data_IF_231010613473
#
_entry.id   IF_231010613473
#
_cell.length_a   1.000
_cell.length_b   1.000
_cell.length_c   1.000
_cell.angle_alpha   90.00
_cell.angle_beta   90.00
_cell.angle_gamma   90.00
#
_symmetry.space_group_name_H-M   'P 1'
#
loop_
_entity.id
_entity.type
_entity.pdbx_description
1 polymer ?
#
# COMPACT_ATOMS: atom_id res chain seq x y z
N UNK A 1 -16.42 6.67 18.67
CA UNK A 1 -15.65 6.52 19.20
C UNK A 1 -15.00 4.92 18.95
N UNK A 2 -13.67 4.62 17.91
CA UNK A 2 -13.17 3.66 17.73
C UNK A 2 -11.93 3.19 17.93
N UNK A 3 -11.47 1.93 18.36
CA UNK A 3 -10.06 1.93 18.06
C UNK A 3 -9.13 1.20 16.99
N UNK A 4 -8.14 0.80 17.17
CA UNK A 4 -7.16 0.07 15.86
C UNK A 4 -7.76 -1.23 16.21
N UNK A 5 -7.84 -1.96 17.45
CA UNK A 5 -8.08 -3.60 17.53
C UNK A 5 -9.57 -3.27 17.21
N UNK A 6 -10.59 -2.24 16.81
CA UNK A 6 -11.70 -3.02 16.78
C UNK A 6 -12.46 -3.67 15.65
N UNK A 7 -13.28 -4.65 15.20
CA UNK A 7 -13.99 -5.04 13.89
C UNK A 7 -14.60 -4.12 13.19
N UNK A 8 -13.83 -4.06 11.95
CA UNK A 8 -14.07 -2.89 10.76
C UNK A 8 -15.95 -3.03 10.73
N UNK A 9 -16.56 -3.96 10.63
CA UNK A 9 -18.08 -4.66 10.14
C UNK A 9 -18.37 -3.85 11.66
N UNK A 10 -18.43 -3.44 12.66
CA UNK A 10 -18.94 -2.71 13.69
C UNK A 10 -18.63 -1.23 13.60
N UNK A 11 -17.83 -1.04 12.89
CA UNK A 11 -17.51 0.64 12.22
C UNK A 11 -17.91 0.95 11.68
N UNK A 12 -17.86 0.08 10.36
CA UNK A 12 -18.44 0.38 8.73
C UNK A 12 -19.72 0.04 8.29
N UNK A 13 -20.21 -1.43 9.68
CA UNK A 13 -21.47 -1.93 9.13
C UNK A 13 -20.56 -2.99 7.83
N UNK A 14 -21.64 -4.45 7.49
CA UNK A 14 -21.11 -5.57 7.08
C UNK A 14 -21.35 -4.75 5.65
N UNK A 15 -21.97 -4.25 4.83
CA UNK A 15 -22.05 -3.92 3.51
C UNK A 15 -20.57 -2.86 3.03
N UNK A 16 -20.04 -2.71 3.99
CA UNK A 16 -18.77 -1.62 3.63
C UNK A 16 -17.23 -2.94 3.82
N UNK A 17 -17.44 -3.16 5.05
CA UNK A 17 -16.39 -4.49 5.59
C UNK A 17 -16.72 -5.45 4.95
N UNK A 18 -17.35 -5.92 4.57
CA UNK A 18 -17.51 -8.06 4.00
C UNK A 18 -16.65 -7.34 2.70
N UNK A 19 -17.25 -6.84 1.63
CA UNK A 19 -15.79 -7.04 0.19
C UNK A 19 -14.38 -6.58 0.91
N UNK A 20 -13.88 -5.72 1.61
CA UNK A 20 -12.35 -5.73 2.11
C UNK A 20 -11.96 -6.42 3.11
N UNK A 21 -13.02 -7.52 3.81
CA UNK A 21 -12.35 -8.74 4.36
C UNK A 21 -12.36 -9.80 3.12
N UNK A 22 -13.50 -9.98 2.42
CA UNK A 22 -13.44 -11.14 1.28
C UNK A 22 -12.22 -11.03 0.48
N UNK A 23 -12.10 -9.55 -0.28
CA UNK A 23 -11.12 -9.63 -1.32
C UNK A 23 -9.50 -8.91 -0.61
N UNK A 24 -9.20 -8.62 0.43
CA UNK A 24 -8.16 -7.91 0.94
C UNK A 24 -7.78 -8.53 2.72
N UNK A 25 -8.44 -9.22 3.26
CA UNK A 25 -8.39 -9.73 4.49
C UNK A 25 -8.53 -9.13 5.46
N UNK A 26 -8.90 -7.94 4.67
CA UNK A 26 -8.71 -6.48 5.86
C UNK A 26 -10.08 -6.86 6.94
N UNK A 27 -9.81 -6.80 8.33
CA UNK A 27 -10.75 -7.37 9.27
C UNK A 27 -11.35 -6.34 10.42
N UNK A 28 -10.03 -6.06 10.69
CA UNK A 28 -10.04 -4.50 12.23
C UNK A 28 -9.59 -3.26 11.31
N UNK A 29 -10.39 -2.10 12.20
CA UNK A 29 -9.82 -0.81 12.00
C UNK A 29 -7.99 -1.01 11.51
N UNK A 30 -7.50 -1.30 12.03
CA UNK A 30 -5.65 -1.09 12.12
C UNK A 30 -5.48 -1.77 10.44
N UNK A 31 -5.92 -3.12 10.18
CA UNK A 31 -5.98 -3.73 8.90
C UNK A 31 -6.02 -2.44 7.60
N UNK A 32 -7.12 -1.88 7.75
CA UNK A 32 -7.42 -0.97 6.83
C UNK A 32 -6.79 0.21 6.70
N UNK A 33 -6.07 0.81 7.91
CA UNK A 33 -5.58 1.54 8.10
C UNK A 33 -4.09 1.54 8.12
N UNK A 34 -3.43 0.33 7.84
CA UNK A 34 -2.49 -0.11 7.20
C UNK A 34 -2.62 -0.76 5.97
N UNK A 35 -3.80 -0.54 5.08
CA UNK A 35 -3.88 -0.94 3.54
C UNK A 35 -3.34 0.66 3.19
N UNK A 36 -2.16 0.85 2.86
CA UNK A 36 -1.67 1.99 2.67
C UNK A 36 -1.81 2.19 1.01
N UNK A 37 -1.78 3.65 0.80
CA UNK A 37 -2.05 4.07 -0.44
C UNK A 37 -0.45 3.96 -1.48
N UNK A 38 -0.74 3.42 -2.85
CA UNK A 38 0.48 3.09 -3.59
C UNK A 38 1.19 4.00 -4.02
N UNK A 39 -0.17 5.03 -4.77
CA UNK A 39 0.20 6.12 -5.62
C UNK A 39 -0.72 7.70 -4.54
N UNK A 40 -0.63 8.55 -5.10
CA UNK A 40 -1.15 10.05 -4.71
C UNK A 40 -1.55 10.37 -6.17
N UNK A 41 -2.51 11.23 -6.54
CA UNK A 41 -2.84 12.05 -7.68
C UNK A 41 -2.38 13.43 -7.50
N UNK A 42 -1.77 14.16 -8.40
CA UNK A 42 -1.31 15.33 -8.22
C UNK A 42 -2.01 16.29 -9.11
N UNK A 43 -3.42 16.12 -9.12
CA UNK A 43 -4.38 16.33 -9.50
C UNK A 43 -4.52 16.30 -11.62
N UNK A 44 -3.35 15.52 -11.89
CA UNK A 44 -3.46 15.63 -13.25
C UNK A 44 -2.57 14.13 -13.59
N UNK A 45 -2.49 13.22 -13.61
CA UNK A 45 -2.11 11.84 -14.12
C UNK A 45 -1.53 10.98 -13.24
N UNK A 46 -1.51 9.94 -12.66
CA UNK A 46 -1.23 8.98 -12.27
C UNK A 46 -0.49 7.95 -12.69
N UNK A 47 -0.09 8.13 -14.01
CA UNK A 47 0.74 6.81 -15.02
C UNK A 47 1.93 8.17 -14.96
N UNK A 48 3.11 7.29 -14.31
CA UNK A 48 4.47 8.05 -14.88
C UNK A 48 4.79 8.09 -15.73
N UNK A 49 5.07 9.15 -16.41
CA UNK A 49 6.62 9.20 -17.80
C UNK A 49 7.17 7.79 -17.58
N UNK A 50 6.94 6.88 -18.79
CA UNK A 50 8.19 5.72 -19.06
C UNK A 50 7.20 4.32 -17.73
N UNK A 51 6.38 4.77 -16.62
CA UNK A 51 5.98 3.00 -16.15
C UNK A 51 5.26 2.10 -17.63
N UNK A 52 6.33 1.12 -18.05
CA UNK A 52 5.80 -0.03 -19.19
C UNK A 52 5.06 -0.78 -18.04
N UNK A 53 2.91 -0.76 -17.97
CA UNK A 53 1.94 -1.28 -17.29
C UNK A 53 1.87 -2.91 -18.25
N UNK A 54 2.23 -4.03 -16.78
CA UNK A 54 1.72 -4.82 -17.74
C UNK A 54 0.04 -5.32 -18.00
N UNK A 55 0.03 -6.07 -19.08
CA UNK A 55 -1.69 -5.98 -19.57
C UNK A 55 -2.07 -7.05 -18.15
N UNK A 56 -3.01 -6.99 -18.13
CA UNK A 56 -3.57 -7.58 -17.36
C UNK A 56 -3.49 -6.89 -15.41
N UNK A 57 -3.16 -5.89 -15.36
CA UNK A 57 -2.46 -4.89 -13.91
C UNK A 57 -3.42 -3.68 -13.74
N UNK A 58 -4.22 -4.08 -12.59
CA UNK A 58 -5.07 -3.09 -12.21
C UNK A 58 -5.19 -1.84 -12.39
N UNK A 59 -4.86 -0.82 -12.56
CA UNK A 59 -4.64 0.66 -12.40
C UNK A 59 -5.90 1.49 -12.40
N UNK A 60 -5.36 2.61 -11.25
CA UNK A 60 -6.59 3.64 -11.52
C UNK A 60 -5.82 4.92 -11.26
N UNK A 61 -6.11 5.76 -11.95
CA UNK A 61 -5.94 7.21 -12.63
C UNK A 61 -6.77 8.50 -12.92
N UNK A 62 -6.71 9.61 -12.52
CA UNK A 62 -7.18 10.50 -12.58
C UNK A 62 -6.91 11.34 -14.04
N UNK A 63 -7.93 11.85 -14.61
CA UNK A 63 -7.31 12.35 -15.80
C UNK A 63 -8.69 13.30 -16.79
N UNK A 64 -8.32 14.13 -17.63
CA UNK A 64 -9.36 14.69 -18.32
C UNK A 64 -9.75 14.30 -19.93
N UNK A 65 -10.96 13.80 -20.37
CA UNK A 65 -11.25 13.45 -21.96
C UNK A 65 -11.07 14.53 -23.03
N UNK A 66 -10.06 14.07 -23.60
CA UNK A 66 -9.64 14.94 -24.52
C UNK A 66 -10.73 14.74 -25.57
N UNK A 67 -10.86 13.21 -26.39
CA UNK A 67 -12.30 13.47 -27.31
C UNK A 67 -13.25 12.60 -26.35
N UNK A 68 -14.25 12.29 -27.02
CA UNK A 68 -15.38 11.39 -26.87
C UNK A 68 -15.79 10.78 -27.98
N UNK A 69 -15.98 9.40 -28.33
CA UNK A 69 -16.14 8.97 -29.60
C UNK A 69 -17.17 7.80 -29.68
N UNK A 70 -18.46 8.25 -30.33
CA UNK A 70 -19.33 6.84 -30.55
C UNK A 70 -18.85 5.63 -31.43
N UNK A 71 -18.51 4.55 -31.43
CA UNK A 71 -18.07 4.31 -32.37
C UNK A 71 -18.62 2.11 -33.25
N UNK A 72 -18.79 1.73 -33.87
CA UNK A 72 -19.60 0.84 -33.94
C UNK A 72 -18.73 -0.56 -34.20
N UNK A 73 -19.41 -1.80 -33.66
CA UNK A 73 -18.61 -2.95 -34.01
C UNK A 73 -18.49 -3.33 -35.30
N UNK A 74 -17.17 -3.93 -35.95
CA UNK A 74 -17.44 -5.02 -37.10
C UNK A 74 -18.26 -5.46 -37.55
N UNK A 75 -18.86 -6.79 -36.09
CA UNK A 75 -19.39 -8.11 -36.44
C UNK A 75 -20.72 -7.54 -36.48
N UNK A 76 -21.92 -7.91 -37.48
CA UNK A 76 -23.41 -8.20 -37.19
C UNK A 76 -23.69 -8.84 -35.84
N UNK A 77 -24.96 -8.66 -35.23
CA UNK A 77 -25.48 -7.18 -35.17
C UNK A 77 -24.46 -5.89 -34.75
N UNK A 78 -24.45 -4.89 -35.87
CA UNK A 78 -23.69 -3.85 -35.54
C UNK A 78 -24.18 -3.01 -33.49
N UNK A 79 -23.06 -3.54 -32.86
CA UNK A 79 -23.42 -2.60 -31.50
C UNK A 79 -22.53 -1.09 -30.86
N UNK A 80 -22.81 -0.72 -30.86
CA UNK A 80 -22.66 1.13 -30.52
C UNK A 80 -22.09 1.05 -29.16
N UNK A 81 -20.66 1.39 -28.88
CA UNK A 81 -20.20 1.54 -28.31
C UNK A 81 -19.32 2.91 -27.99
N UNK A 82 -18.93 3.52 -27.12
CA UNK A 82 -17.77 4.64 -26.87
C UNK A 82 -16.40 4.48 -26.28
N UNK A 83 -15.93 5.58 -27.06
CA UNK A 83 -14.45 5.76 -26.76
C UNK A 83 -13.85 6.88 -26.19
N UNK A 84 -13.82 6.64 -25.64
CA UNK A 84 -13.00 7.78 -24.57
C UNK A 84 -11.45 8.01 -25.20
N UNK A 85 -11.05 9.10 -25.20
CA UNK A 85 -9.52 9.26 -25.32
C UNK A 85 -8.87 10.26 -23.85
N UNK A 86 -7.90 10.38 -23.42
CA UNK A 86 -7.77 10.34 -22.07
C UNK A 86 -6.57 11.36 -22.13
N UNK A 87 -6.10 12.01 -21.45
CA UNK A 87 -4.68 13.15 -21.32
C UNK A 87 -4.10 13.76 -22.46
N UNK A 88 -3.40 14.52 -22.59
CA UNK A 88 -2.62 14.89 -23.52
C UNK A 88 -1.34 14.55 -23.72
N UNK A 89 -0.96 13.71 -22.54
CA UNK A 89 0.39 13.26 -23.19
C UNK A 89 0.56 11.63 -23.37
N UNK A 90 1.59 10.90 -23.77
CA UNK A 90 2.05 10.10 -24.34
C UNK A 90 2.70 9.02 -23.40
N UNK A 91 1.75 7.52 -23.28
CA UNK A 91 1.48 7.45 -24.00
C UNK A 91 -0.17 7.58 -24.09
N UNK A 92 -1.18 7.38 -24.87
CA UNK A 92 -2.10 7.48 -25.04
C UNK A 92 -2.88 6.76 -24.01
N UNK A 93 -3.88 6.83 -23.58
CA UNK A 93 -4.99 6.30 -22.63
C UNK A 93 -6.20 6.21 -23.35
N UNK A 94 -6.82 4.83 -23.52
CA UNK A 94 -8.18 4.91 -23.92
C UNK A 94 -9.24 4.24 -22.87
N UNK A 95 -10.25 4.69 -22.85
CA UNK A 95 -10.77 3.56 -22.49
C UNK A 95 -11.93 3.78 -23.03
N UNK A 96 -12.98 2.19 -23.44
CA UNK A 96 -14.20 1.82 -23.88
C UNK A 96 -15.45 1.46 -23.53
N UNK A 97 -16.52 1.59 -23.57
CA UNK A 97 -17.65 1.93 -23.13
C UNK A 97 -18.93 0.72 -24.07
N UNK A 98 -18.66 -0.72 -23.85
CA UNK A 98 -19.89 -0.94 -24.86
C UNK A 98 -21.94 -0.58 -24.07
N UNK A 99 -22.32 -0.43 -25.15
CA UNK A 99 -24.06 -0.74 -24.48
C UNK A 99 -24.33 0.64 -23.91
N UNK A 100 -23.23 1.75 -23.63
CA UNK A 100 -23.21 3.10 -22.89
C UNK A 100 -23.87 4.45 -23.71
N UNK A 101 -24.95 4.07 -24.10
CA UNK A 101 -25.74 5.49 -25.23
C UNK A 101 -26.09 6.27 -23.58
N UNK A 102 -26.12 5.91 -22.80
CA UNK A 102 -26.62 7.13 -21.46
C UNK A 102 -25.24 7.58 -20.85
N UNK A 103 -23.89 7.34 -21.42
CA UNK A 103 -22.78 7.95 -21.15
C UNK A 103 -22.24 9.43 -22.01
N UNK A 104 -22.64 9.06 -23.27
CA UNK A 104 -22.52 10.39 -24.42
C UNK A 104 -22.82 11.31 -23.74
N UNK A 105 -23.86 11.56 -22.29
CA UNK A 105 -24.35 13.08 -22.55
C UNK A 105 -23.19 13.75 -21.20
N UNK A 106 -22.76 12.62 -20.84
CA UNK A 106 -21.67 12.50 -19.23
C UNK A 106 -20.62 12.73 -19.27
N UNK A 107 -19.80 11.50 -20.29
CA UNK A 107 -18.48 11.63 -20.76
C UNK A 107 -18.28 12.57 -21.71
N UNK A 108 -18.12 14.16 -21.76
CA UNK A 108 -17.89 14.77 -22.47
C UNK A 108 -16.37 14.99 -22.62
N UNK A 109 -15.60 15.87 -23.99
CA UNK A 109 -14.25 16.48 -23.84
C UNK A 109 -14.68 17.52 -22.89
N UNK A 110 -13.10 17.64 -21.72
CA UNK A 110 -12.81 18.07 -21.04
C UNK A 110 -13.71 18.21 -19.49
N UNK A 111 -14.43 16.88 -19.51
CA UNK A 111 -14.90 15.88 -18.11
C UNK A 111 -13.40 15.55 -17.68
N UNK A 112 -13.53 15.59 -16.39
CA UNK A 112 -12.55 15.42 -15.73
C UNK A 112 -12.98 14.13 -14.63
N UNK A 113 -12.42 13.03 -14.69
CA UNK A 113 -12.63 11.89 -14.40
C UNK A 113 -11.81 11.09 -13.53
N UNK A 114 -11.88 9.91 -12.73
CA UNK A 114 -11.21 8.74 -12.05
C UNK A 114 -11.76 7.83 -12.82
N UNK A 115 -10.41 6.91 -13.38
CA UNK A 115 -11.11 5.35 -14.30
C UNK A 115 -10.22 4.39 -13.40
N UNK A 116 -11.09 3.61 -13.38
CA UNK A 116 -9.92 2.24 -12.58
C UNK A 116 -10.43 0.77 -13.30
N UNK A 117 -9.30 0.31 -13.66
CA UNK A 117 -9.88 -0.88 -14.69
C UNK A 117 -8.43 -1.82 -14.89
N UNK A 118 -8.73 -3.00 -15.60
CA UNK A 118 -7.28 -3.56 -16.26
C UNK A 118 -6.42 -3.43 -17.35
N UNK A 119 -5.65 -2.74 -17.52
CA UNK A 119 -4.51 -2.36 -18.45
C UNK A 119 -5.06 -3.52 -19.24
N UNK A 120 -5.05 -3.21 -20.65
CA UNK A 120 -5.06 -3.73 -22.09
C UNK A 120 -4.46 -3.03 -23.16
N UNK A 121 -3.72 -4.09 -24.32
CA UNK A 121 -3.18 -3.39 -25.29
C UNK A 121 -4.02 -3.18 -26.95
N UNK A 122 -4.44 -2.17 -27.91
CA UNK A 122 -4.70 -2.29 -28.72
C UNK A 122 -4.41 -1.69 -29.91
N UNK A 123 -3.87 -2.46 -30.75
CA UNK A 123 -2.94 -1.58 -31.52
C UNK A 123 -1.77 -0.65 -30.92
N UNK A 124 -1.34 -1.01 -30.22
CA UNK A 124 -0.44 -0.37 -29.42
C UNK A 124 -0.48 0.74 -28.20
N UNK A 125 -1.80 1.16 -28.24
CA UNK A 125 -2.70 2.08 -27.89
C UNK A 125 -3.22 1.43 -26.39
N UNK A 126 -2.61 1.72 -25.36
CA UNK A 126 -3.49 1.26 -23.74
C UNK A 126 -4.54 1.43 -23.77
N UNK A 127 -5.55 0.76 -23.15
CA UNK A 127 -6.97 0.77 -23.48
C UNK A 127 -7.66 -0.05 -22.37
N UNK A 128 -8.67 0.35 -21.66
CA UNK A 128 -9.29 0.01 -20.31
C UNK A 128 -10.68 -0.33 -21.03
N UNK A 129 -11.23 -1.95 -20.51
CA UNK A 129 -12.11 -2.32 -21.22
C UNK A 129 -13.47 -2.01 -20.11
N UNK A 130 -14.20 -1.57 -20.10
CA UNK A 130 -15.67 -1.49 -19.25
C UNK A 130 -14.65 -1.16 -17.84
N UNK A 131 -13.94 0.05 -17.90
CA UNK A 131 -13.56 0.66 -16.89
C UNK A 131 -14.37 0.77 -15.63
N UNK A 132 -14.46 1.10 -14.59
CA UNK A 132 -15.20 1.43 -13.56
C UNK A 132 -14.69 3.62 -13.36
N UNK A 133 -15.49 4.10 -13.12
CA UNK A 133 -15.03 5.41 -13.13
C UNK A 133 -16.45 6.35 -12.47
N UNK A 134 -15.63 7.57 -12.32
CA UNK A 134 -16.16 8.33 -11.73
C UNK A 134 -15.83 10.07 -11.72
N UNK A 135 -16.96 10.32 -12.02
CA UNK A 135 -16.69 12.04 -12.95
C UNK A 135 -16.44 12.81 -11.09
N UNK A 136 -15.71 13.65 -11.74
CA UNK A 136 -14.95 14.94 -10.32
C UNK A 136 -15.35 16.07 -11.41
N UNK A 137 -15.15 16.27 -12.70
CA UNK A 137 -15.61 17.89 -12.79
C UNK A 137 -15.95 17.68 -13.96
N UNK A 138 -17.45 18.24 -14.46
CA UNK A 138 -18.18 17.95 -15.63
C UNK A 138 -18.66 19.28 -16.57
N UNK A 139 -18.38 19.62 -17.64
CA UNK A 139 -18.79 20.72 -18.42
C UNK A 139 -20.35 21.34 -18.09
N UNK A 140 -21.20 19.88 -18.11
CA UNK A 140 -22.36 19.73 -18.00
C UNK A 140 -22.88 20.09 -16.76
N UNK A 141 -21.83 20.40 -15.78
CA UNK A 141 -22.75 20.25 -14.05
C UNK A 141 -23.15 19.00 -13.37
N UNK A 142 -22.40 17.73 -13.83
CA UNK A 142 -23.21 16.57 -13.67
C UNK A 142 -22.41 15.91 -12.90
N UNK A 143 -22.18 15.48 -11.78
CA UNK A 143 -21.47 14.39 -11.32
C UNK A 143 -22.43 13.17 -11.22
N UNK A 144 -21.37 11.73 -12.29
CA UNK A 144 -22.34 10.72 -12.22
C UNK A 144 -20.83 9.72 -11.99
N UNK A 145 -21.40 8.43 -12.04
CA UNK A 145 -20.03 7.41 -11.86
C UNK A 145 -20.49 6.03 -11.89
N UNK A 146 -20.29 5.17 -11.66
CA UNK A 146 -20.56 3.53 -11.82
C UNK A 146 -21.46 3.54 -10.07
N UNK A 147 -22.42 1.97 -9.90
CA UNK A 147 -22.85 2.51 -9.28
C UNK A 147 -22.89 1.55 -8.12
N UNK A 148 -21.42 1.83 -7.56
CA UNK A 148 -20.60 1.64 -6.24
C UNK A 148 -20.60 2.67 -5.62
N UNK A 149 -20.52 3.77 -6.09
CA UNK A 149 -20.77 5.48 -5.71
C UNK A 149 -22.41 5.36 -5.02
N UNK A 150 -22.96 5.38 -5.18
CA UNK A 150 -24.55 5.01 -4.84
C UNK A 150 -24.35 4.48 -3.57
N UNK A 151 -23.74 3.36 -3.43
CA UNK A 151 -23.99 2.51 -2.34
C UNK A 151 -23.07 3.03 -1.55
N UNK A 152 -21.77 4.03 -2.24
CA UNK A 152 -20.96 4.36 -1.00
C UNK A 152 -21.77 5.82 -0.20
N UNK A 153 -22.31 6.76 -0.90
CA UNK A 153 -23.21 7.69 -0.50
C UNK A 153 -24.18 7.31 0.11
N UNK A 154 -25.16 6.16 -0.05
CA UNK A 154 -26.22 5.22 1.34
C UNK A 154 -25.28 4.90 2.51
N UNK A 155 -23.60 4.02 2.48
CA UNK A 155 -23.16 3.46 3.60
C UNK A 155 -22.51 5.04 4.18
N UNK A 156 -22.31 6.14 3.94
CA UNK A 156 -21.71 7.38 4.56
C UNK A 156 -22.53 7.60 4.77
N UNK A 157 -23.78 8.02 4.69
CA UNK A 157 -24.93 8.84 5.38
C UNK A 157 -24.85 10.42 4.65
N UNK A 158 -23.80 10.34 3.66
CA UNK A 158 -23.39 11.64 3.15
C UNK A 158 -24.47 12.17 1.74
N UNK A 159 -24.82 13.11 1.25
CA UNK A 159 -25.18 13.68 0.57
C UNK A 159 -24.17 13.58 -0.75
N UNK A 160 -24.65 13.00 -2.58
CA UNK A 160 -24.20 13.21 -3.17
C UNK A 160 -23.01 14.32 -3.49
N UNK A 161 -23.03 15.93 -3.12
CA UNK A 161 -22.18 16.44 -3.33
C UNK A 161 -21.33 16.85 -1.96
N UNK A 162 -21.66 16.28 -0.69
CA UNK A 162 -20.44 16.73 0.53
C UNK A 162 -19.65 14.80 0.01
N UNK A 163 -20.01 13.91 -0.75
CA UNK A 163 -18.77 12.51 -1.26
C UNK A 163 -18.20 13.79 -2.32
N UNK A 164 -18.73 14.53 -3.38
CA UNK A 164 -17.92 15.02 -4.24
C UNK A 164 -16.67 16.07 -3.86
N UNK A 165 -16.87 16.69 -2.72
CA UNK A 165 -15.85 17.26 -2.19
C UNK A 165 -15.02 16.62 -1.34
N UNK A 166 -15.28 15.10 -1.28
CA UNK A 166 -13.98 14.49 -0.36
C UNK A 166 -13.15 13.85 -1.66
N UNK A 167 -14.13 13.88 -2.79
CA UNK A 167 -13.01 13.25 -3.78
C UNK A 167 -12.63 14.87 -4.78
N UNK A 168 -12.85 15.94 -4.50
CA UNK A 168 -12.07 16.70 -5.58
C UNK A 168 -10.93 17.36 -4.58
N UNK A 169 -9.57 16.64 -4.02
CA UNK A 169 -8.95 16.71 -3.91
C UNK A 169 -8.15 16.71 -4.89
N UNK A 170 -6.52 17.83 -5.14
CA UNK A 170 -5.78 17.40 -5.89
C UNK A 170 -4.82 16.88 -5.54
N UNK A 171 -4.57 16.26 -4.25
CA UNK A 171 -3.42 15.48 -3.64
C UNK A 171 -4.51 13.69 -3.25
N UNK A 172 -4.80 13.40 -4.35
CA UNK A 172 -6.08 11.84 -4.00
C UNK A 172 -5.16 10.87 -3.62
N UNK A 173 -5.10 10.40 -2.58
CA UNK A 173 -4.61 8.86 -2.57
C UNK A 173 -5.41 7.85 -3.22
N UNK A 174 -4.25 6.63 -3.93
CA UNK A 174 -5.08 5.68 -5.15
C UNK A 174 -4.17 4.43 -4.16
N UNK A 175 -5.44 3.74 -3.56
CA UNK A 175 -5.12 2.55 -2.90
C UNK A 175 -4.84 1.35 -3.40
N UNK A 176 -4.17 0.16 -3.66
CA UNK A 176 -4.58 -1.08 -4.01
C UNK A 176 -5.92 -1.50 -4.22
N UNK A 177 -6.65 -1.54 -5.36
CA UNK A 177 -7.92 -2.11 -6.07
C UNK A 177 -8.04 -3.00 -6.56
N UNK A 178 -8.77 -3.82 -6.94
CA UNK A 178 -9.53 -4.83 -7.94
C UNK A 178 -10.67 -4.32 -8.37
N UNK A 179 -11.23 -5.12 -9.55
CA UNK A 179 -12.44 -5.36 -9.97
C UNK A 179 -14.15 -5.19 -8.79
N UNK A 180 -13.57 -5.44 -7.79
CA UNK A 180 -14.65 -5.68 -6.47
C UNK A 180 -14.76 -4.91 -5.88
N UNK A 181 -13.76 -4.38 -5.30
CA UNK A 181 -13.57 -3.19 -4.83
C UNK A 181 -12.44 -2.16 -5.52
N UNK A 182 -12.46 -0.93 -5.79
CA UNK A 182 -12.66 0.13 -6.12
C UNK A 182 -11.81 1.47 -5.07
N UNK A 183 -10.69 2.01 -5.43
CA UNK A 183 -9.82 2.62 -4.73
C UNK A 183 -10.32 3.77 -4.15
N UNK A 184 -11.59 4.50 -4.76
CA UNK A 184 -12.72 5.60 -3.43
C UNK A 184 -13.70 4.70 -2.86
N UNK A 185 -13.99 3.12 -3.10
CA UNK A 185 -14.99 2.73 -2.14
C UNK A 185 -13.87 2.36 -0.82
N UNK A 186 -12.35 2.40 -0.97
CA UNK A 186 -11.49 1.98 0.34
C UNK A 186 -11.08 3.64 0.79
N UNK A 187 -10.74 4.62 0.32
CA UNK A 187 -10.96 5.85 0.22
C UNK A 187 -12.26 6.56 1.34
N UNK A 188 -13.54 6.11 0.77
CA UNK A 188 -14.29 6.29 1.31
C UNK A 188 -14.59 6.13 3.27
N UNK A 189 -14.34 4.26 2.74
CA UNK A 189 -14.15 3.78 4.33
C UNK A 189 -13.19 4.06 5.38
N UNK A 190 -12.20 4.25 4.59
CA UNK A 190 -11.02 5.66 5.75
C UNK A 190 -11.17 6.70 5.96
N UNK A 191 -12.09 7.09 5.11
CA UNK A 191 -12.38 8.63 5.89
C UNK A 191 -13.13 8.49 6.81
N UNK A 192 -14.18 7.43 6.64
CA UNK A 192 -15.88 7.12 7.76
C UNK A 192 -14.77 6.83 9.44
N UNK A 193 -13.59 6.00 9.00
CA UNK A 193 -12.86 5.01 9.88
C UNK A 193 -12.41 6.53 10.62
N UNK A 194 -11.54 7.42 9.87
CA UNK A 194 -10.82 8.03 10.92
C UNK A 194 -11.59 9.29 10.81
N UNK A 195 -12.79 9.65 11.04
CA UNK A 195 -13.97 10.59 11.78
C UNK A 195 -14.19 9.81 12.57
N UNK A 196 -14.09 8.74 13.42
CA UNK A 196 -14.30 8.02 14.55
C UNK A 196 -13.44 7.99 14.95
N UNK A 197 -12.46 7.54 14.81
CA UNK A 197 -10.86 7.06 15.55
C UNK A 197 -10.61 8.17 16.26
N UNK A 198 -10.28 7.47 17.45
CA UNK A 198 -9.41 7.91 18.78
C UNK A 198 -8.15 7.76 18.54
N UNK A 199 -7.95 9.18 19.45
CA UNK A 199 -6.29 9.29 19.06
C UNK A 199 -5.79 7.70 19.54
N UNK A 200 -4.44 7.60 18.85
CA UNK A 200 -3.90 5.94 19.12
C UNK A 200 -2.64 6.43 19.90
N UNK A 201 -1.95 5.82 20.89
CA UNK A 201 -1.32 5.97 22.24
C UNK A 201 0.07 5.73 21.23
N UNK A 202 1.05 6.52 21.54
CA UNK A 202 2.19 6.72 21.17
C UNK A 202 3.18 5.80 21.67
N UNK A 203 3.66 4.52 21.09
CA UNK A 203 4.57 3.15 21.70
C UNK A 203 6.10 3.96 21.20
N UNK A 204 6.07 4.79 20.65
CA UNK A 204 8.02 4.86 20.86
C UNK A 204 7.86 6.32 21.44
N UNK A 205 9.64 6.48 22.40
CA UNK A 205 9.49 7.50 23.45
C UNK A 205 9.65 8.67 22.76
N UNK A 206 9.24 9.29 23.52
CA UNK A 206 9.14 11.53 23.17
C UNK A 206 11.22 11.52 22.81
N UNK A 207 11.97 10.92 22.66
CA UNK A 207 13.34 11.53 22.80
C UNK A 207 13.90 10.40 21.68
N UNK A 208 13.04 9.13 20.76
CA UNK A 208 13.13 8.33 19.61
C UNK A 208 12.59 9.81 19.09
N UNK A 209 11.14 10.06 19.05
CA UNK A 209 10.74 10.95 18.00
C UNK A 209 11.67 12.06 17.51
N UNK A 210 12.05 12.80 18.89
CA UNK A 210 12.80 14.43 18.74
C UNK A 210 14.14 13.55 18.00
N UNK A 211 14.98 12.48 18.16
CA UNK A 211 16.25 12.80 17.56
C UNK A 211 15.81 11.68 16.25
N UNK A 212 14.90 11.02 15.63
CA UNK A 212 14.53 11.02 14.54
C UNK A 212 13.21 12.22 13.57
N UNK A 213 13.54 12.98 14.28
CA UNK A 213 12.25 14.22 13.49
C UNK A 213 11.35 13.34 13.56
N UNK A 214 10.35 12.59 14.20
CA UNK A 214 9.21 11.37 13.45
C UNK A 214 8.17 12.39 14.26
N UNK A 215 7.38 12.28 13.29
CA UNK A 215 5.56 12.68 14.05
C UNK A 215 5.40 11.67 14.80
N UNK A 216 4.29 11.68 15.14
CA UNK A 216 3.68 10.64 16.16
C UNK A 216 2.94 9.35 14.89
N UNK A 217 2.23 8.31 16.02
CA UNK A 217 1.88 7.26 15.12
C UNK A 217 0.35 7.84 14.76
N UNK A 218 -0.28 8.56 14.87
CA UNK A 218 -1.94 8.89 14.96
C UNK A 218 -1.54 9.97 13.87
N UNK A 219 -0.87 10.63 13.90
CA UNK A 219 -0.45 11.86 12.61
C UNK A 219 0.03 11.27 11.56
N UNK A 220 1.01 10.27 11.73
CA UNK A 220 0.98 9.03 10.36
C UNK A 220 0.01 8.66 9.77
N UNK A 221 -0.66 7.59 10.72
CA UNK A 221 -1.55 7.21 10.09
C UNK A 221 -3.02 8.10 9.33
N UNK A 222 -3.01 9.08 10.04
CA UNK A 222 -3.98 10.21 9.79
C UNK A 222 -3.31 10.70 8.50
N UNK A 223 -2.32 11.38 8.16
CA UNK A 223 -1.65 12.21 7.30
C UNK A 223 -0.98 11.42 5.87
N UNK A 224 -1.01 9.88 5.75
CA UNK A 224 -0.57 8.64 4.82
C UNK A 224 -1.77 8.59 3.83
N UNK A 225 -3.27 9.06 4.71
CA UNK A 225 -4.46 9.32 4.10
C UNK A 225 -4.90 10.49 3.48
N UNK A 226 -4.58 11.15 4.27
CA UNK A 226 -5.26 12.40 4.43
C UNK A 226 -4.24 13.40 3.80
N UNK A 227 -3.06 13.25 3.59
CA UNK A 227 -2.12 14.17 3.25
C UNK A 227 -2.66 15.32 1.96
N UNK A 228 -2.14 16.40 2.21
CA UNK A 228 -2.82 17.14 1.07
C UNK A 228 -1.70 17.49 0.24
N UNK A 229 -0.46 17.23 0.35
CA UNK A 229 0.88 17.60 0.07
C UNK A 229 1.48 16.41 0.30
N UNK A 230 2.81 16.19 -0.86
CA UNK A 230 4.13 15.69 -0.79
C UNK A 230 4.87 15.51 0.37
N UNK A 231 5.23 16.81 0.93
CA UNK A 231 5.85 16.97 2.21
C UNK A 231 5.22 15.85 3.54
N UNK A 232 4.10 16.44 3.43
CA UNK A 232 2.96 16.09 4.70
C UNK A 232 3.13 14.46 4.11
N UNK A 233 2.79 13.40 2.72
CA UNK A 233 3.23 12.35 2.68
C UNK A 233 4.75 11.35 3.30
N UNK A 234 5.41 12.78 2.98
CA UNK A 234 6.83 11.67 2.89
C UNK A 234 7.14 12.10 4.70
N UNK A 235 6.68 12.83 5.58
CA UNK A 235 6.68 12.68 6.69
C UNK A 235 5.89 11.31 7.14
N UNK A 236 4.70 11.29 6.90
CA UNK A 236 3.99 10.19 7.02
C UNK A 236 5.04 8.88 7.62
N UNK A 237 5.03 8.59 5.53
CA UNK A 237 5.79 7.63 5.12
C UNK A 237 7.00 7.21 6.13
N UNK A 238 8.17 8.33 6.45
CA UNK A 238 9.44 7.86 6.86
C UNK A 238 8.70 7.91 8.71
N UNK A 239 8.07 8.12 9.11
CA UNK A 239 7.62 7.21 10.45
C UNK A 239 6.79 5.70 10.24
N UNK A 240 5.68 5.58 9.64
CA UNK A 240 5.39 4.33 9.24
C UNK A 240 6.81 3.61 8.84
N UNK A 241 7.58 3.65 7.95
CA UNK A 241 8.81 2.69 7.81
C UNK A 241 9.77 2.78 9.17
N UNK A 242 9.78 3.40 9.44
CA UNK A 242 10.66 3.25 10.87
C UNK A 242 9.79 2.61 11.67
N UNK A 243 8.54 2.69 12.02
CA UNK A 243 7.46 1.54 12.25
C UNK A 243 7.95 0.08 12.11
N UNK A 244 7.65 -0.07 11.43
CA UNK A 244 8.04 -1.43 10.56
C UNK A 244 9.46 -1.78 10.61
N UNK A 245 10.21 -1.17 10.51
CA UNK A 245 11.78 -1.38 10.87
C UNK A 245 12.20 -1.76 12.52
N UNK A 246 11.38 -0.82 13.23
CA UNK A 246 11.64 -1.21 14.62
C UNK A 246 10.72 -2.80 15.12
N UNK A 247 9.61 -2.97 14.33
CA UNK A 247 9.14 -4.02 14.59
C UNK A 247 9.56 -5.11 14.26
N UNK A 248 10.12 -4.86 13.02
CA UNK A 248 11.35 -6.33 12.47
C UNK A 248 12.15 -6.69 13.68
N UNK A 249 12.86 -5.66 13.91
CA UNK A 249 14.21 -5.68 14.41
C UNK A 249 14.20 -5.82 16.39
N UNK A 250 12.53 -5.27 16.80
CA UNK A 250 11.82 -6.30 18.00
C UNK A 250 11.94 -7.85 17.95
N UNK A 251 11.53 -7.91 17.12
CA UNK A 251 11.04 -9.49 16.58
C UNK A 251 12.67 -10.27 16.55
N UNK A 252 13.32 -9.96 15.86
CA UNK A 252 14.67 -10.59 15.56
C UNK A 252 15.35 -10.40 16.82
N UNK A 253 15.11 -9.38 17.57
CA UNK A 253 16.00 -8.94 18.73
C UNK A 253 15.23 -10.06 20.08
N UNK A 254 14.18 -10.67 19.97
CA UNK A 254 12.92 -11.12 20.88
C UNK A 254 13.30 -12.08 20.52
N UNK A 255 13.71 -13.02 19.78
CA UNK A 255 14.38 -14.20 19.21
C UNK A 255 15.41 -14.52 19.67
N UNK A 256 16.41 -13.92 19.76
CA UNK A 256 18.15 -13.61 19.73
C UNK A 256 18.04 -13.93 21.39
N UNK A 257 16.97 -12.84 22.29
CA UNK A 257 17.35 -13.34 23.86
C UNK A 257 16.06 -14.59 24.41
N UNK A 258 15.38 -15.10 23.58
CA UNK A 258 14.91 -16.33 23.78
C UNK A 258 15.75 -17.45 23.45
N UNK A 259 16.16 -17.07 22.41
CA UNK A 259 17.82 -18.47 22.08
C UNK A 259 18.89 -18.21 23.12
N UNK A 260 18.98 -16.85 23.58
CA UNK A 260 20.37 -16.78 24.65
C UNK A 260 19.57 -17.34 26.05
N UNK A 261 18.66 -17.55 26.49
CA UNK A 261 18.05 -17.51 27.83
C UNK A 261 17.71 -19.09 27.89
N UNK A 262 18.26 -20.23 26.67
CA UNK A 262 18.79 -21.54 26.67
C UNK A 262 19.95 -21.82 27.51
N UNK A 263 20.13 -22.55 28.36
CA UNK A 263 21.52 -23.08 28.90
C UNK A 263 22.16 -24.14 28.63
N UNK A 264 23.13 -23.75 27.53
CA UNK A 264 23.99 -24.89 27.24
C UNK A 264 25.01 -25.62 27.89
N UNK A 265 25.57 -26.93 27.46
CA UNK A 265 26.36 -27.17 28.56
C UNK A 265 28.14 -26.70 27.82
N UNK A 266 28.18 -26.49 29.33
CA UNK A 266 30.12 -25.56 28.98
C UNK A 266 31.19 -26.45 28.76
N UNK A 267 32.24 -26.33 27.62
CA UNK A 267 33.00 -26.58 27.10
C UNK A 267 34.24 -25.80 27.26
N UNK A 268 34.70 -25.89 28.68
CA UNK A 268 36.02 -24.79 28.94
C UNK A 268 37.44 -25.91 28.45
N UNK A 269 37.85 -25.63 27.72
CA UNK A 269 39.48 -25.94 26.98
C UNK A 269 40.12 -26.22 28.55
N UNK A 270 40.92 -27.33 28.24
CA UNK A 270 41.51 -27.98 29.32
C UNK A 270 42.80 -27.88 28.64
N UNK A 271 44.41 -27.21 29.51
CA UNK A 271 45.30 -27.22 29.30
C UNK A 271 45.85 -28.37 28.45
N UNK A 272 45.71 -29.17 28.96
CA UNK A 272 46.60 -30.45 28.49
C UNK A 272 45.32 -31.78 28.22
N UNK A 273 44.20 -30.91 27.02
CA UNK A 273 43.05 -31.84 27.22
C UNK A 273 42.98 -31.83 25.01
N UNK A 274 42.07 -32.54 24.65
CA UNK A 274 42.22 -32.40 23.14
C UNK A 274 42.57 -31.37 22.00
N UNK A 275 41.82 -30.84 22.69
CA UNK A 275 42.34 -28.91 21.76
C UNK A 275 43.62 -28.84 21.59
N UNK A 276 44.65 -29.18 22.69
CA UNK A 276 45.76 -29.04 22.84
C UNK A 276 46.52 -30.07 22.22
N UNK A 277 46.28 -31.04 22.30
CA UNK A 277 46.41 -31.79 21.57
C UNK A 277 46.37 -32.05 19.85
N UNK A 278 45.44 -31.75 19.67
CA UNK A 278 45.08 -31.47 18.43
C UNK A 278 46.13 -30.47 17.43
N UNK A 279 46.16 -29.07 18.00
CA UNK A 279 46.52 -28.00 17.69
C UNK A 279 48.33 -28.23 17.44
N UNK A 280 48.75 -29.11 18.63
CA UNK A 280 50.12 -29.83 18.69
C UNK A 280 50.44 -30.86 17.42
N UNK A 281 49.64 -31.16 16.68
CA UNK A 281 49.27 -32.11 15.63
C UNK A 281 49.22 -32.06 14.47
N UNK A 282 48.81 -30.58 14.38
CA UNK A 282 48.55 -29.41 12.61
C UNK A 282 50.21 -29.73 12.17
N UNK A 283 49.85 -30.06 11.04
CA UNK A 283 51.16 -30.09 9.99
C UNK A 283 51.38 -28.77 9.36
N UNK A 284 50.55 -27.29 10.21
CA UNK A 284 50.74 -26.08 9.38
C UNK A 284 50.53 -25.21 10.57
N UNK A 285 50.91 -24.37 10.65
CA UNK A 285 50.87 -23.13 11.74
C UNK A 285 49.63 -22.44 11.19
N UNK A 286 48.89 -21.85 12.13
CA UNK A 286 47.21 -21.17 12.28
C UNK A 286 47.87 -19.71 11.56
N UNK A 287 47.19 -18.85 10.75
CA UNK A 287 47.15 -17.67 10.88
C UNK A 287 46.51 -17.10 11.86
N UNK A 288 47.46 -15.83 12.03
CA UNK A 288 46.82 -14.82 13.48
C UNK A 288 45.29 -14.74 13.40
N UNK A 289 44.59 -14.54 12.08
CA UNK A 289 43.04 -14.62 12.05
C UNK A 289 42.42 -15.58 12.42
N UNK A 290 43.07 -16.95 12.02
CA UNK A 290 42.52 -18.23 12.64
C UNK A 290 42.85 -18.50 14.32
N UNK A 291 43.62 -18.07 14.94
CA UNK A 291 43.83 -17.98 16.05
C UNK A 291 42.95 -17.23 16.98
N UNK A 292 43.01 -16.01 16.91
CA UNK A 292 41.69 -15.43 17.09
C UNK A 292 40.64 -15.67 16.73
N UNK A 293 39.36 -16.32 15.76
CA UNK A 293 39.05 -16.66 16.15
C UNK A 293 38.26 -18.10 16.93
N UNK A 294 39.63 -18.63 16.91
CA UNK A 294 39.25 -20.14 17.83
C UNK A 294 39.31 -19.16 19.43
N UNK A 295 40.24 -18.54 19.51
CA UNK A 295 40.29 -17.81 21.02
C UNK A 295 38.80 -17.32 21.39
N UNK A 296 38.26 -16.71 20.74
CA UNK A 296 36.30 -15.77 20.43
C UNK A 296 35.81 -17.26 20.64
N UNK A 297 35.66 -18.46 19.71
CA UNK A 297 35.19 -19.86 19.84
C UNK A 297 34.56 -20.41 21.95
N UNK A 298 36.17 -19.90 21.78
CA UNK A 298 36.58 -21.28 23.04
C UNK A 298 35.72 -19.97 24.37
N UNK A 299 35.98 -18.40 24.22
CA UNK A 299 35.65 -17.98 25.23
C UNK A 299 34.04 -18.09 25.75
N UNK A 300 33.50 -18.21 24.29
CA UNK A 300 32.03 -18.12 24.02
C UNK A 300 31.61 -19.90 24.72
N UNK A 301 32.32 -20.81 23.58
CA UNK A 301 31.85 -22.35 24.16
C UNK A 301 32.06 -22.45 25.94
N UNK A 302 32.98 -21.59 26.66
CA UNK A 302 33.05 -21.52 27.88
C UNK A 302 32.10 -20.77 28.53
N UNK A 303 31.17 -20.58 28.47
CA UNK A 303 30.06 -20.09 28.69
C UNK A 303 28.62 -20.87 28.97
N UNK A 304 27.68 -20.72 29.78
CA UNK A 304 26.55 -21.63 30.12
C UNK A 304 25.44 -21.25 28.71
N UNK A 305 25.49 -20.36 27.77
CA UNK A 305 24.71 -19.63 26.98
C UNK A 305 25.26 -20.78 25.73
N UNK A 306 24.19 -20.82 24.64
CA UNK A 306 24.42 -21.11 23.81
C UNK A 306 25.31 -20.45 22.56
N UNK A 307 25.65 -21.68 21.85
CA UNK A 307 26.77 -20.48 20.76
C UNK A 307 26.59 -20.83 19.40
N UNK A 308 26.16 -19.47 18.91
CA UNK A 308 25.34 -19.65 17.37
C UNK A 308 26.40 -18.45 16.61
N UNK A 309 27.07 -19.17 15.66
CA UNK A 309 28.18 -18.29 14.67
C UNK A 309 28.40 -19.47 13.55
N UNK A 310 28.61 -18.08 12.77
CA UNK A 310 28.98 -18.67 11.16
C UNK A 310 30.38 -17.92 10.86
N UNK A 311 30.57 -18.69 10.48
CA UNK A 311 32.44 -18.95 10.03
C UNK A 311 32.30 -18.55 8.64
N UNK A 312 32.89 -17.51 7.97
CA UNK A 312 33.12 -16.98 7.07
C UNK A 312 34.38 -16.57 6.81
N UNK A 313 34.85 -17.28 5.85
CA UNK A 313 36.70 -17.37 5.16
C UNK A 313 36.34 -17.08 3.57
#
# INVERSE_FOLDING_TARGET
MATLTDRLDYVLGNKAAGPLEEHFGIRTVNDLLRHYPRKYSDGMTVLGEGEDLEEGEHVTFVDVITKAEPKWTNRAPKREYLVVTLGTRRPKVTATFFNAKYLKKGLVEGTRLMLSGEVGYFKGTMQLTHPAFFVLESPSGRSFGTKSLKTIAATSGATGDELLSVFERDFFPIYPANKKVQTWEIYACVRQVLDVLDPTDEPLPKSVLQQRNLISEDEALRAIHLAENTAERERAQARLTFDEAVGLQWALVGRRYGELSESGPVARPESDGLLSAMRNQLPFELTNGQKEVLDVLSAELSESRPMNRMLQG
#
